data_IF_530119128441
#
_entry.id   IF_530119128441
#
_cell.length_a   1.000
_cell.length_b   1.000
_cell.length_c   1.000
_cell.angle_alpha   90.00
_cell.angle_beta   90.00
_cell.angle_gamma   90.00
#
_symmetry.space_group_name_H-M   'P 1'
#
loop_
_entity.id
_entity.type
_entity.pdbx_description
1 polymer ?
#
# COMPACT_ATOMS: atom_id res chain seq x y z
N UNK A 1 5.02 9.01 19.95
CA UNK A 1 4.10 7.53 19.93
C UNK A 1 4.05 6.80 20.93
N UNK A 2 2.73 5.63 21.13
CA UNK A 2 3.16 5.23 22.04
C UNK A 2 3.05 3.56 21.43
N UNK A 3 3.92 2.95 21.81
CA UNK A 3 4.32 1.42 21.49
C UNK A 3 3.50 0.13 22.55
N UNK A 4 2.68 -0.33 21.42
CA UNK A 4 2.15 -1.81 22.58
C UNK A 4 2.80 -3.23 21.73
N UNK A 5 2.98 -4.30 22.68
CA UNK A 5 3.15 -5.75 22.14
C UNK A 5 1.82 -5.84 21.08
N UNK A 6 1.70 -7.01 20.01
CA UNK A 6 1.05 -7.96 19.71
C UNK A 6 0.33 -8.48 20.71
N UNK A 7 -1.10 -7.90 20.81
CA UNK A 7 -1.65 -8.97 21.86
C UNK A 7 -2.19 -8.28 22.91
N UNK A 8 -1.52 -6.89 22.86
CA UNK A 8 -1.96 -6.47 24.29
C UNK A 8 -3.53 -5.98 24.53
N UNK A 9 -4.01 -6.26 25.58
CA UNK A 9 -6.13 -6.40 26.02
C UNK A 9 -6.11 -4.26 25.90
N UNK A 10 -5.37 -3.33 26.27
CA UNK A 10 -4.73 -2.11 25.94
C UNK A 10 -5.08 -1.84 24.04
N UNK A 11 -4.27 -2.75 23.22
CA UNK A 11 -5.04 -2.68 21.60
C UNK A 11 -6.09 -2.27 21.62
N UNK A 12 -6.88 -3.47 22.08
CA UNK A 12 -8.20 -3.86 21.68
C UNK A 12 -8.67 -2.19 22.25
N UNK A 13 -8.82 -1.35 23.13
CA UNK A 13 -9.19 -0.47 23.59
C UNK A 13 -8.87 0.45 22.37
N UNK A 14 -7.36 0.82 22.18
CA UNK A 14 -7.07 1.86 21.14
C UNK A 14 -7.65 1.52 19.82
N UNK A 15 -8.06 0.02 19.72
CA UNK A 15 -9.01 0.05 17.90
C UNK A 15 -10.13 0.23 18.13
N UNK A 16 -11.28 0.16 19.25
CA UNK A 16 -12.33 0.49 19.62
C UNK A 16 -12.48 2.07 19.72
N UNK A 17 -11.17 3.23 19.94
CA UNK A 17 -11.75 4.41 19.46
C UNK A 17 -11.86 4.73 18.24
N UNK A 18 -12.93 4.92 17.72
CA UNK A 18 -12.94 5.02 16.65
C UNK A 18 -12.13 5.20 15.46
N UNK A 19 -11.71 4.48 14.92
CA UNK A 19 -11.87 4.87 13.41
C UNK A 19 -12.27 5.94 12.46
N UNK A 20 -12.34 6.82 12.16
CA UNK A 20 -12.98 8.14 11.69
C UNK A 20 -12.63 7.80 10.01
N UNK A 21 -13.90 6.84 9.43
CA UNK A 21 -13.79 6.47 7.99
C UNK A 21 -14.13 8.12 7.55
N UNK A 22 -14.92 8.61 7.64
CA UNK A 22 -14.88 9.96 7.03
C UNK A 22 -13.85 11.01 6.69
N UNK A 23 -13.12 11.38 7.95
CA UNK A 23 -12.02 11.40 7.58
C UNK A 23 -10.59 11.06 6.91
N UNK A 24 -10.84 9.27 7.11
CA UNK A 24 -9.77 8.73 6.32
C UNK A 24 -10.32 8.65 4.80
N UNK A 25 -11.29 8.99 4.16
CA UNK A 25 -12.06 8.78 2.80
C UNK A 25 -11.36 10.40 2.88
N UNK A 26 -11.89 11.64 3.22
CA UNK A 26 -11.40 12.60 2.77
C UNK A 26 -9.74 13.18 2.72
N UNK A 27 -9.26 12.17 3.13
CA UNK A 27 -7.84 12.30 3.10
C UNK A 27 -7.08 11.21 1.81
N UNK A 28 -8.12 10.87 1.23
CA UNK A 28 -7.94 9.92 -0.09
C UNK A 28 -7.94 10.76 -1.25
N UNK A 29 -6.85 11.37 -1.76
CA UNK A 29 -6.60 12.27 -3.29
C UNK A 29 -7.62 11.21 -4.37
N UNK A 30 -8.18 11.79 -4.99
CA UNK A 30 -8.48 11.14 -5.83
C UNK A 30 -7.92 10.34 -7.13
N UNK A 31 -6.99 10.87 -7.50
CA UNK A 31 -5.44 9.80 -8.27
C UNK A 31 -5.39 8.60 -7.59
N UNK A 32 -5.81 9.07 -6.39
CA UNK A 32 -5.64 7.61 -5.22
C UNK A 32 -6.79 6.61 -5.33
N UNK A 33 -7.61 7.04 -5.49
CA UNK A 33 -9.38 6.34 -5.82
C UNK A 33 -9.01 5.50 -6.72
N UNK A 34 -8.57 5.36 -8.16
CA UNK A 34 -8.22 4.71 -9.37
C UNK A 34 -6.97 4.05 -8.76
N UNK A 35 -7.53 2.56 -8.99
CA UNK A 35 -5.95 1.55 -9.32
C UNK A 35 -5.84 2.12 -10.61
N UNK A 36 -4.18 2.53 -10.61
CA UNK A 36 -3.38 2.36 -12.04
C UNK A 36 -4.11 1.44 -13.07
N UNK A 37 -4.48 2.15 -13.84
CA UNK A 37 -4.60 1.09 -15.19
C UNK A 37 -3.18 0.87 -16.23
N UNK A 38 -3.28 0.10 -16.79
CA UNK A 38 -1.78 -0.39 -17.37
C UNK A 38 -1.95 0.54 -18.86
N UNK A 39 -1.16 1.35 -19.11
CA UNK A 39 -0.88 2.66 -19.61
C UNK A 39 0.51 3.17 -19.83
N UNK A 40 0.52 3.82 -21.25
CA UNK A 40 2.17 3.77 -21.48
C UNK A 40 2.02 5.28 -22.59
N UNK A 41 2.78 6.13 -21.92
CA UNK A 41 2.94 7.55 -22.30
C UNK A 41 4.25 7.84 -22.30
N UNK A 42 4.62 9.25 -22.95
CA UNK A 42 6.16 9.62 -22.54
C UNK A 42 7.33 8.93 -21.84
N UNK A 43 7.15 7.74 -22.52
CA UNK A 43 8.18 6.24 -22.08
C UNK A 43 7.83 5.79 -21.10
N UNK A 44 6.86 6.23 -19.98
CA UNK A 44 6.98 5.89 -19.01
C UNK A 44 5.56 5.09 -18.98
N UNK A 45 6.11 3.55 -18.46
CA UNK A 45 4.71 2.69 -18.76
C UNK A 45 4.16 2.62 -17.05
N UNK A 46 2.74 2.08 -17.15
CA UNK A 46 2.09 1.64 -15.60
C UNK A 46 1.89 -0.03 -16.04
N UNK A 47 2.40 -0.57 -15.00
CA UNK A 47 2.18 -1.98 -14.74
C UNK A 47 1.33 -2.21 -13.69
N UNK A 48 0.21 -3.59 -13.97
CA UNK A 48 -0.84 -3.86 -12.79
C UNK A 48 -0.38 -5.70 -12.87
N UNK A 49 0.25 -5.77 -11.46
CA UNK A 49 0.33 -7.10 -11.18
C UNK A 49 -1.13 -7.68 -10.79
N UNK A 50 -2.11 -8.13 -11.44
CA UNK A 50 -3.68 -9.24 -10.73
C UNK A 50 -3.48 -10.85 -10.89
N UNK A 51 -2.50 -10.92 -9.80
CA UNK A 51 -2.97 -12.83 -9.41
C UNK A 51 -3.50 -13.14 -8.13
N UNK A 52 -3.75 -14.57 -8.06
CA UNK A 52 -4.54 -15.03 -7.07
C UNK A 52 -3.66 -15.02 -6.05
N UNK A 53 -2.52 -15.89 -5.96
CA UNK A 53 -1.35 -15.80 -5.08
C UNK A 53 -0.47 -14.63 -4.72
N UNK A 54 0.01 -13.83 -3.38
CA UNK A 54 0.99 -13.18 -3.34
C UNK A 54 2.12 -13.78 -3.91
N UNK A 55 3.18 -12.10 -4.00
CA UNK A 55 4.07 -13.15 -4.16
C UNK A 55 5.44 -13.66 -2.72
N UNK A 56 5.87 -14.22 -3.47
CA UNK A 56 6.95 -14.81 -2.81
C UNK A 56 7.79 -13.68 -2.39
N UNK A 57 7.71 -13.65 -0.86
CA UNK A 57 8.37 -12.60 -0.01
C UNK A 57 9.47 -12.32 -0.42
N UNK A 58 10.63 -13.51 -0.12
CA UNK A 58 12.24 -13.56 -0.20
C UNK A 58 12.47 -13.05 -1.43
N UNK A 59 11.76 -13.45 -2.65
CA UNK A 59 12.12 -12.97 -4.35
C UNK A 59 11.57 -11.70 -4.41
N UNK A 60 10.61 -11.44 -3.77
CA UNK A 60 10.72 -10.01 -3.72
C UNK A 60 11.05 -9.03 -3.25
N UNK A 61 11.52 -9.55 -2.34
CA UNK A 61 12.36 -8.50 -1.51
C UNK A 61 13.89 -8.38 -2.15
N UNK A 62 14.46 -9.53 -2.58
CA UNK A 62 15.34 -9.48 -3.44
C UNK A 62 15.03 -7.89 -4.74
N UNK A 63 13.93 -8.08 -5.14
CA UNK A 63 13.99 -7.66 -6.49
C UNK A 63 13.14 -6.00 -5.87
N UNK A 64 13.03 -5.35 -4.60
CA UNK A 64 12.91 -4.37 -4.13
C UNK A 64 13.82 -3.27 -4.43
N UNK A 65 15.14 -3.69 -4.41
CA UNK A 65 16.01 -2.27 -5.10
C UNK A 65 16.11 -2.12 -6.33
N UNK A 66 15.74 -3.12 -7.18
CA UNK A 66 15.63 -2.59 -8.81
C UNK A 66 14.60 -2.25 -8.88
N UNK A 67 13.09 -1.98 -7.93
CA UNK A 67 12.21 -1.77 -8.55
C UNK A 67 11.93 -0.33 -8.06
N UNK A 68 12.68 0.22 -6.61
CA UNK A 68 12.71 1.37 -6.40
C UNK A 68 13.43 2.30 -7.32
N UNK A 69 14.38 1.48 -7.54
CA UNK A 69 15.14 2.81 -8.87
C UNK A 69 14.36 3.18 -9.98
N UNK A 70 13.79 1.81 -10.60
CA UNK A 70 13.25 1.80 -11.90
C UNK A 70 11.79 2.47 -11.85
N UNK A 71 11.09 2.62 -10.43
CA UNK A 71 9.90 2.97 -10.89
C UNK A 71 9.83 4.53 -9.84
N UNK A 72 8.85 5.21 -10.78
CA UNK A 72 8.65 6.63 -9.72
C UNK A 72 7.77 6.40 -9.32
N UNK A 73 6.90 5.75 -9.17
CA UNK A 73 5.87 5.05 -8.19
C UNK A 73 5.62 3.88 -8.09
N UNK A 74 5.36 3.42 -6.84
CA UNK A 74 4.96 1.80 -6.97
C UNK A 74 3.24 2.04 -5.26
N UNK A 75 2.58 0.44 -5.65
CA UNK A 75 1.36 0.27 -4.56
C UNK A 75 0.75 -0.72 -4.43
N UNK A 76 0.89 -1.09 -3.93
CA UNK A 76 0.01 -2.47 -3.17
C UNK A 76 -0.77 -2.83 -2.18
#
# INVERSE_FOLDING_TARGET
>A
ATRLPLGSPELRGLLREGFDTEAAAAAQHPAMALLPQEAHEAGIGTLVWRHRRPFHPGRLFEALEELCCAAVRSRG
#
